data_IF_877473677174
#
_entry.id   IF_877473677174
#
_cell.length_a   1.000
_cell.length_b   1.000
_cell.length_c   1.000
_cell.angle_alpha   90.00
_cell.angle_beta   90.00
_cell.angle_gamma   90.00
#
_symmetry.space_group_name_H-M   'P 1'
#
loop_
_entity.id
_entity.type
_entity.pdbx_description
1 polymer ?
#
# COMPACT_ATOMS: atom_id res chain seq x y z
N UNK A 1 5.21 3.44 -6.98
CA UNK A 1 4.87 2.83 -5.46
C UNK A 1 3.57 1.94 -5.33
N UNK A 2 3.74 1.36 -4.19
CA UNK A 2 2.51 0.57 -3.56
C UNK A 2 1.29 0.23 -4.11
N UNK A 3 0.50 1.43 -4.38
CA UNK A 3 -0.85 1.77 -4.79
C UNK A 3 -0.73 1.48 -6.54
N UNK A 4 -0.07 2.15 -7.39
CA UNK A 4 0.24 1.58 -9.29
C UNK A 4 0.41 -0.07 -9.24
N UNK A 5 1.35 -0.38 -8.41
CA UNK A 5 1.48 -1.90 -8.46
C UNK A 5 0.20 -2.42 -8.18
N UNK A 6 -0.47 -2.53 -7.30
CA UNK A 6 -2.18 -3.09 -6.34
C UNK A 6 -3.00 -2.75 -7.11
N UNK A 7 -3.62 -1.06 -7.46
CA UNK A 7 -4.30 -0.98 -7.89
C UNK A 7 -4.28 -0.49 -9.33
N UNK A 8 -2.66 -0.32 -10.10
CA UNK A 8 -2.47 -0.10 -11.50
C UNK A 8 -3.37 1.41 -11.91
N UNK A 9 -3.40 2.38 -10.58
CA UNK A 9 -3.35 3.82 -10.61
C UNK A 9 -2.09 4.64 -10.24
N UNK A 10 -1.96 5.65 -11.31
CA UNK A 10 -0.71 6.40 -10.78
C UNK A 10 -1.21 7.58 -9.86
N UNK A 11 -0.47 8.10 -8.93
CA UNK A 11 -0.60 8.56 -7.39
C UNK A 11 -1.09 10.14 -8.29
N UNK A 12 -0.79 10.71 -9.34
CA UNK A 12 -0.62 11.98 -9.52
C UNK A 12 -2.57 11.65 -9.87
N UNK A 13 -3.27 10.22 -10.21
CA UNK A 13 -5.03 11.10 -10.11
C UNK A 13 -6.05 10.29 -8.65
N UNK A 14 -4.80 10.07 -7.57
CA UNK A 14 -5.14 10.05 -6.28
C UNK A 14 -4.88 11.12 -5.63
N UNK A 15 -4.02 11.96 -5.96
CA UNK A 15 -3.56 13.15 -5.33
C UNK A 15 -4.73 14.46 -5.46
N UNK A 16 -4.98 14.65 -4.12
CA UNK A 16 -5.46 16.08 -4.36
C UNK A 16 -4.77 16.95 -3.94
N UNK A 17 -5.45 18.28 -4.02
CA UNK A 17 -4.52 19.69 -3.57
C UNK A 17 -4.00 19.73 -2.22
N UNK A 18 -4.81 19.41 -1.41
CA UNK A 18 -4.59 19.05 0.03
C UNK A 18 -3.65 17.98 0.09
N UNK A 19 -3.34 17.44 0.06
CA UNK A 19 -2.36 16.14 0.39
C UNK A 19 -1.10 17.27 -0.66
N UNK A 20 -0.83 18.29 -0.87
CA UNK A 20 0.48 18.95 -1.89
C UNK A 20 1.63 19.25 -0.68
N UNK A 21 2.23 18.49 -0.23
CA UNK A 21 3.75 19.46 0.81
C UNK A 21 4.03 20.80 0.62
N UNK A 22 4.46 20.71 1.62
CA UNK A 22 5.46 22.54 1.91
C UNK A 22 5.74 23.14 0.14
N UNK A 23 5.20 24.29 -0.32
CA UNK A 23 5.32 24.68 -1.54
C UNK A 23 4.42 24.22 -2.37
N UNK A 24 3.35 23.23 -2.01
CA UNK A 24 2.45 23.22 -3.28
C UNK A 24 3.01 22.16 -3.91
N UNK A 25 4.07 21.30 -4.04
CA UNK A 25 4.75 20.54 -4.67
C UNK A 25 4.56 19.07 -3.88
N UNK A 26 4.39 18.03 -5.08
CA UNK A 26 4.86 16.23 -4.16
C UNK A 26 6.03 16.44 -4.02
N UNK A 27 6.04 15.83 -2.66
CA UNK A 27 7.20 15.07 -2.32
C UNK A 27 6.77 13.26 -1.62
N UNK A 28 7.63 12.60 -1.30
CA UNK A 28 7.38 11.44 -0.76
C UNK A 28 6.46 11.43 0.29
N UNK A 29 6.67 11.94 1.68
CA UNK A 29 5.80 12.11 2.78
C UNK A 29 4.18 12.62 2.34
N UNK A 30 3.89 13.57 1.58
CA UNK A 30 2.35 13.68 0.85
C UNK A 30 2.09 12.99 0.18
N UNK A 31 2.57 12.21 -0.98
CA UNK A 31 2.06 10.96 -1.57
C UNK A 31 1.99 9.49 -0.91
N UNK A 32 2.53 9.83 0.54
CA UNK A 32 2.60 8.81 1.31
C UNK A 32 0.77 9.32 1.95
N UNK A 33 0.63 10.34 2.35
CA UNK A 33 -0.48 10.63 3.19
C UNK A 33 -1.61 10.69 1.58
N UNK A 34 -1.81 10.66 0.41
CA UNK A 34 -2.39 10.92 -0.54
C UNK A 34 -3.13 8.71 -0.38
N UNK A 35 -2.07 8.00 -0.37
CA UNK A 35 -2.52 7.02 -0.47
C UNK A 35 -2.91 6.40 0.87
N UNK A 36 -2.83 7.42 2.05
CA UNK A 36 -3.77 6.50 2.89
C UNK A 36 -4.79 7.25 3.36
N UNK A 37 -5.31 7.96 2.65
CA UNK A 37 -6.46 9.11 2.66
C UNK A 37 -7.66 8.06 1.79
N UNK A 38 -6.69 7.86 0.74
CA UNK A 38 -7.66 7.30 -0.61
C UNK A 38 -8.09 5.89 -0.13
N UNK A 39 -7.01 5.38 0.59
CA UNK A 39 -7.41 3.96 0.95
C UNK A 39 -8.39 3.76 2.21
N UNK A 40 -8.27 4.55 2.83
CA UNK A 40 -9.45 5.13 4.03
C UNK A 40 -10.86 5.02 3.52
N UNK A 41 -10.86 6.47 2.35
CA UNK A 41 -12.20 6.68 1.66
C UNK A 41 -12.81 5.29 0.53
N UNK A 42 -12.21 4.33 0.54
CA UNK A 42 -12.29 3.16 0.04
C UNK A 42 -12.66 1.98 0.82
N UNK A 43 -12.14 1.86 1.95
CA UNK A 43 -12.47 1.43 3.30
C UNK A 43 -13.71 1.49 3.50
N UNK A 44 -14.27 3.09 3.81
CA UNK A 44 -15.60 3.78 4.67
C UNK A 44 -16.63 3.19 3.62
N UNK A 45 -15.81 2.75 2.42
CA UNK A 45 -17.11 2.62 1.08
C UNK A 45 -17.18 1.44 1.04
N UNK A 46 -16.47 0.15 1.69
CA UNK A 46 -16.35 -0.96 1.71
C UNK A 46 -15.72 -1.50 0.54
N UNK A 47 -14.99 -0.49 -0.48
CA UNK A 47 -14.70 -1.31 -1.92
C UNK A 47 -13.60 -1.78 -1.60
N UNK A 48 -12.58 -1.68 -0.69
CA UNK A 48 -11.40 -2.44 -0.67
C UNK A 48 -11.19 -2.94 1.29
N UNK A 49 -10.94 -4.31 0.89
CA UNK A 49 -10.68 -4.66 2.18
C UNK A 49 -8.73 -4.51 2.60
N UNK A 50 -8.70 -3.34 2.79
CA UNK A 50 -7.01 -3.15 3.03
C UNK A 50 -5.78 -3.50 3.89
N UNK A 51 -6.68 -4.66 4.64
CA UNK A 51 -5.40 -5.12 5.92
C UNK A 51 -4.20 -5.85 4.82
N UNK A 52 -4.24 -6.52 4.30
CA UNK A 52 -2.71 -6.65 3.61
C UNK A 52 -2.07 -5.29 3.19
N UNK A 53 -2.93 -4.52 2.92
CA UNK A 53 -1.88 -3.53 2.15
C UNK A 53 -1.44 -2.37 2.84
N UNK A 54 -2.30 -2.15 4.47
CA UNK A 54 -2.02 -2.09 5.64
C UNK A 54 -0.28 -2.41 5.88
N UNK A 55 -0.71 -3.64 6.04
CA UNK A 55 0.01 -4.43 7.24
C UNK A 55 1.54 -4.21 5.95
N UNK A 56 1.53 -4.26 4.57
CA UNK A 56 2.60 -4.11 4.22
C UNK A 56 3.13 -2.75 3.84
N UNK A 57 2.46 -1.85 4.03
CA UNK A 57 2.86 -0.58 4.20
C UNK A 57 3.84 -0.50 5.45
N UNK A 58 2.81 -0.99 6.49
CA UNK A 58 3.27 -0.68 8.19
C UNK A 58 4.84 -1.49 7.95
N UNK A 59 4.85 -2.49 7.22
CA UNK A 59 5.96 -3.29 7.28
C UNK A 59 7.48 -2.57 6.49
N UNK A 60 7.04 -1.71 5.48
CA UNK A 60 7.96 -0.87 4.68
C UNK A 60 8.25 0.53 5.41
N UNK A 61 7.36 1.08 6.42
CA UNK A 61 7.51 1.92 7.11
C UNK A 61 8.58 1.51 8.22
N UNK A 62 8.17 0.37 8.74
CA UNK A 62 9.55 0.00 9.62
C UNK A 62 10.91 -0.50 9.09
N UNK A 63 11.13 -0.62 7.85
CA UNK A 63 12.04 -0.90 7.22
C UNK A 63 12.54 0.39 6.97
N UNK A 64 12.05 1.49 6.32
CA UNK A 64 12.90 2.63 6.81
C UNK A 64 13.19 3.03 7.96
N UNK A 65 12.73 3.02 9.07
CA UNK A 65 12.81 3.61 10.30
C UNK A 65 14.61 2.59 10.79
N UNK A 66 14.27 1.28 10.26
CA UNK A 66 15.38 0.28 11.02
C UNK A 66 16.55 0.30 10.17
N UNK A 67 17.71 0.76 10.51
CA UNK A 67 18.73 0.55 9.94
C UNK A 67 19.88 -0.38 9.34
N UNK A 68 19.06 -1.47 10.11
CA UNK A 68 19.16 -2.48 9.30
C UNK A 68 18.76 -3.38 7.97
N UNK A 69 17.72 -2.85 7.62
CA UNK A 69 16.53 -2.82 6.85
C UNK A 69 17.21 -3.26 5.20
N UNK A 70 17.69 -4.41 5.03
CA UNK A 70 17.94 -4.44 3.38
C UNK A 70 17.94 -5.44 2.51
N UNK A 71 17.05 -4.95 1.97
CA UNK A 71 16.49 -6.13 0.40
C UNK A 71 17.96 -7.07 -0.29
N UNK A 72 19.19 -6.43 0.62
CA UNK A 72 20.38 -6.94 -0.06
C UNK A 72 20.85 -8.58 1.20
N UNK A 73 20.73 -8.24 2.09
CA UNK A 73 20.04 -9.23 3.29
C UNK A 73 19.37 -10.33 2.63
N UNK A 74 19.92 -11.52 2.67
CA UNK A 74 19.00 -12.65 2.32
C UNK A 74 17.75 -13.08 3.49
N UNK A 75 18.13 -12.59 4.75
CA UNK A 75 17.05 -13.24 5.70
C UNK A 75 16.02 -12.60 5.98
N UNK A 76 16.45 -11.10 5.46
CA UNK A 76 15.31 -10.13 5.52
C UNK A 76 14.94 -10.22 4.54
N UNK A 77 15.17 -10.26 3.33
CA UNK A 77 14.33 -10.50 1.80
C UNK A 77 13.55 -11.55 2.14
N UNK A 78 14.08 -12.98 2.49
CA UNK A 78 12.99 -14.28 2.76
C UNK A 78 11.79 -13.69 3.56
N UNK A 79 12.07 -12.87 4.85
CA UNK A 79 11.14 -12.69 5.75
C UNK A 79 10.15 -11.71 5.06
N UNK A 80 10.42 -10.60 4.00
CA UNK A 80 9.55 -10.12 3.42
C UNK A 80 8.79 -10.76 2.38
N UNK A 81 9.27 -11.85 2.09
CA UNK A 81 8.80 -13.22 0.91
C UNK A 81 8.01 -13.63 1.55
N UNK A 82 8.04 -13.97 2.51
CA UNK A 82 7.35 -14.66 3.65
C UNK A 82 6.27 -14.46 4.57
N UNK A 83 6.07 -12.85 4.97
CA UNK A 83 5.10 -12.17 5.48
C UNK A 83 4.16 -11.38 4.86
N UNK A 84 5.13 -10.61 3.55
CA UNK A 84 4.17 -9.24 3.13
C UNK A 84 3.94 -10.21 1.57
N UNK A 85 4.77 -10.59 1.23
CA UNK A 85 3.90 -11.13 -0.37
C UNK A 85 2.48 -12.20 -0.54
N UNK A 86 2.67 -12.72 0.95
CA UNK A 86 1.38 -13.85 0.77
C UNK A 86 -0.29 -13.35 1.22
N UNK A 87 0.08 -12.49 2.05
CA UNK A 87 -1.03 -11.98 1.99
C UNK A 87 -1.59 -10.65 1.25
N UNK A 88 -0.41 -10.35 0.59
CA UNK A 88 -0.79 -9.49 -1.02
C UNK A 88 -1.60 -10.01 -1.95
N UNK A 89 -0.91 -11.28 -1.92
CA UNK A 89 -1.57 -12.22 -3.24
C UNK A 89 -2.87 -12.53 -2.79
N UNK A 90 -3.05 -13.03 -1.77
CA UNK A 90 -4.31 -13.56 -1.56
C UNK A 90 -5.69 -12.24 -1.43
N UNK A 91 -5.18 -10.73 -0.54
CA UNK A 91 -6.24 -10.02 -1.13
C UNK A 91 -6.15 -9.33 -2.67
N UNK A 92 -5.10 -9.71 -3.43
CA UNK A 92 -5.26 -9.52 -4.48
C UNK A 92 -6.36 -10.05 -5.62
N UNK A 93 -6.14 -11.60 -5.05
CA UNK A 93 -7.02 -13.11 -5.53
C UNK A 93 -8.43 -12.49 -5.42
N UNK A 94 -8.40 -11.87 -3.82
CA UNK A 94 -10.16 -11.99 -3.30
C UNK A 94 -10.91 -10.61 -4.14
N UNK A 95 -9.85 -9.49 -4.10
CA UNK A 95 -10.32 -8.75 -5.27
C UNK A 95 -10.57 -8.59 -6.96
N UNK A 96 -9.63 -9.78 -7.62
CA UNK A 96 -9.82 -9.88 -8.71
C UNK A 96 -11.06 -10.97 -9.16
N UNK A 97 -10.92 -11.63 -8.38
CA UNK A 97 -12.26 -13.07 -8.40
C UNK A 97 -13.41 -12.55 -7.59
N UNK A 98 -13.44 -11.33 -6.92
CA UNK A 98 -14.96 -11.19 -6.56
C UNK A 98 -15.15 -12.09 -5.15
N UNK A 99 -16.22 -11.77 -4.55
CA UNK A 99 -17.10 -12.24 -3.27
C UNK A 99 -17.90 -13.10 -4.14
N UNK A 100 -17.23 -14.13 -4.69
CA UNK A 100 -18.05 -15.30 -5.38
C UNK A 100 -19.36 -15.64 -4.51
N UNK A 101 -19.85 -14.94 -3.61
CA UNK A 101 -20.86 -15.61 -2.71
C UNK A 101 -21.68 -15.15 -2.20
N UNK A 102 -22.68 -14.15 -2.59
CA UNK A 102 -23.95 -13.88 -2.75
C UNK A 102 -24.73 -14.86 -3.93
N UNK A 103 -25.41 -15.62 -3.47
CA UNK A 103 -26.50 -16.74 -4.23
C UNK A 103 -27.10 -17.08 -3.32
#
# INVERSE_FOLDING_TARGET
>A
MLLEIFFGLPIEDVRKPEDLGPNNQPNEMSDFQAVLRWLREREDAGEVSSFAFHSATGYCLKCFVGPSASLKNEYFSKTVEAQILPPLEEEMTSLLYGRRGDA
#
